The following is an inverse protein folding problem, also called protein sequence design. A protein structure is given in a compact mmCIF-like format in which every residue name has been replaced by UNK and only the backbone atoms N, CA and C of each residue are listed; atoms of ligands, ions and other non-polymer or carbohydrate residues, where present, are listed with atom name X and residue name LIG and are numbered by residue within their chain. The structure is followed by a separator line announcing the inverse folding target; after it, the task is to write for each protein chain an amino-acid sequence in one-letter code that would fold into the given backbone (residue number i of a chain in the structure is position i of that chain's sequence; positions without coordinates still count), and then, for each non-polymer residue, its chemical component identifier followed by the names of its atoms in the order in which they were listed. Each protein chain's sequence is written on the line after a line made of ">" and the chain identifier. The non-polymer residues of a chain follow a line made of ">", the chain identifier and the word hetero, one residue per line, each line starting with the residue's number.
data_IF_103370518801
#
_entry.id   IF_103370518801
#
_cell.length_a   1.000
_cell.length_b   1.000
_cell.length_c   1.000
_cell.angle_alpha   90.00
_cell.angle_beta   90.00
_cell.angle_gamma   90.00
#
_symmetry.space_group_name_H-M   'P 1'
#
loop_
_entity.id
_entity.type
_entity.pdbx_description
1 polymer ?
#
# COMPACT_ATOMS: atom_id res chain seq x y z
N UNK A 1 -2.72 -10.61 -2.07
CA UNK A 1 -1.47 -10.20 -1.52
C UNK A 1 -1.31 -11.20 0.13
N UNK A 2 -2.06 -10.82 0.85
CA UNK A 2 -1.81 -10.08 2.19
C UNK A 2 -2.41 -12.34 2.49
N UNK A 3 -3.27 -13.15 1.93
CA UNK A 3 -3.23 -14.64 2.03
C UNK A 3 -2.44 -15.21 1.88
N UNK A 4 -1.27 -14.84 0.85
CA UNK A 4 -0.19 -15.81 0.80
C UNK A 4 1.16 -15.09 -0.46
N UNK A 5 1.38 -14.23 0.71
CA UNK A 5 3.12 -12.73 0.18
C UNK A 5 3.95 -13.66 -0.54
N UNK A 6 4.46 -15.07 0.17
CA UNK A 6 5.90 -15.80 -0.62
C UNK A 6 5.25 -15.75 -1.63
N UNK A 7 4.34 -16.69 -2.45
CA UNK A 7 3.49 -17.19 -3.51
C UNK A 7 3.42 -15.76 -4.82
N UNK A 8 2.98 -14.87 -4.09
CA UNK A 8 3.14 -13.31 -4.44
C UNK A 8 4.32 -13.21 -4.96
N UNK A 9 5.19 -13.13 -4.35
CA UNK A 9 6.57 -12.42 -4.39
C UNK A 9 7.72 -13.13 -6.32
N UNK A 10 7.11 -14.56 -5.28
CA UNK A 10 7.67 -15.78 -6.58
C UNK A 10 7.13 -15.78 -7.83
N UNK A 11 6.04 -15.26 -8.09
CA UNK A 11 4.87 -15.17 -8.75
C UNK A 11 5.97 -14.02 -9.47
N UNK A 12 6.07 -12.60 -8.86
CA UNK A 12 6.07 -11.00 -9.38
C UNK A 12 7.69 -11.54 -9.90
N UNK A 13 8.42 -11.92 -9.24
CA UNK A 13 9.87 -12.31 -9.29
C UNK A 13 9.73 -13.10 -11.00
N UNK A 14 9.36 -13.88 -11.03
CA UNK A 14 9.42 -14.54 -12.04
C UNK A 14 8.93 -13.45 -13.47
N UNK A 15 7.74 -12.85 -13.20
CA UNK A 15 6.96 -12.42 -14.29
C UNK A 15 8.18 -10.99 -14.29
N UNK A 16 9.26 -10.33 -13.27
CA UNK A 16 10.45 -9.39 -13.91
C UNK A 16 11.09 -9.84 -14.41
N UNK A 17 11.78 -11.49 -14.31
CA UNK A 17 12.91 -11.30 -15.22
C UNK A 17 13.49 -12.65 -14.15
N UNK A 18 14.22 -13.44 -14.87
CA UNK A 18 14.71 -14.59 -14.54
C UNK A 18 15.84 -14.30 -13.72
N UNK A 19 16.54 -13.23 -13.51
CA UNK A 19 17.88 -13.02 -12.70
C UNK A 19 17.29 -13.12 -11.13
N UNK A 20 15.50 -12.41 -11.11
CA UNK A 20 14.96 -11.94 -10.02
C UNK A 20 14.54 -13.22 -8.91
N UNK A 21 14.03 -14.00 -10.15
CA UNK A 21 13.62 -15.64 -9.34
C UNK A 21 15.31 -16.44 -8.82
N UNK A 22 16.09 -16.58 -9.40
CA UNK A 22 17.24 -16.92 -9.42
C UNK A 22 17.96 -16.54 -8.17
N UNK A 23 17.98 -15.12 -8.25
CA UNK A 23 18.29 -14.69 -6.65
C UNK A 23 18.07 -15.11 -5.49
N UNK A 24 16.51 -14.92 -5.56
CA UNK A 24 15.66 -16.01 -4.32
C UNK A 24 16.23 -17.32 -4.42
N UNK A 25 15.94 -18.12 -5.27
CA UNK A 25 16.61 -19.64 -5.43
C UNK A 25 18.04 -19.60 -4.91
N UNK A 26 18.74 -19.50 -5.02
CA UNK A 26 20.22 -18.99 -4.53
C UNK A 26 20.42 -18.51 -3.29
N UNK A 27 19.31 -17.95 -2.44
CA UNK A 27 19.62 -17.18 -1.50
C UNK A 27 18.27 -16.70 -0.88
N UNK A 28 18.05 -18.00 -0.29
CA UNK A 28 16.13 -17.63 0.92
C UNK A 28 16.59 -16.45 1.43
N UNK A 29 17.67 -15.79 2.02
CA UNK A 29 17.29 -14.87 3.10
C UNK A 29 16.94 -13.35 1.88
N UNK A 30 16.68 -13.31 0.62
CA UNK A 30 16.77 -12.23 -0.44
C UNK A 30 15.06 -12.39 0.12
N UNK A 31 14.38 -13.81 -0.12
CA UNK A 31 13.04 -13.80 -0.59
C UNK A 31 12.28 -13.39 1.53
N UNK A 32 13.06 -13.67 2.44
CA UNK A 32 13.03 -12.90 3.82
C UNK A 32 13.12 -11.80 4.10
N UNK A 33 14.07 -11.22 3.54
CA UNK A 33 14.31 -9.71 3.48
C UNK A 33 13.24 -8.81 2.68
N UNK A 34 12.79 -9.59 1.45
CA UNK A 34 11.75 -8.77 0.77
C UNK A 34 10.31 -8.72 1.77
N UNK A 35 10.33 -9.79 2.26
CA UNK A 35 9.02 -10.04 3.46
C UNK A 35 9.16 -9.03 4.12
N UNK A 36 10.02 -8.81 4.98
CA UNK A 36 10.26 -7.80 6.18
C UNK A 36 10.06 -6.43 5.32
N UNK A 37 11.24 -5.79 5.02
CA UNK A 37 11.18 -4.77 4.73
C UNK A 37 9.77 -4.08 3.98
N UNK A 38 9.02 -5.01 2.83
CA UNK A 38 7.36 -4.73 2.47
C UNK A 38 6.55 -5.47 3.49
N UNK A 39 6.59 -5.89 5.18
CA UNK A 39 5.73 -5.97 5.39
C UNK A 39 5.26 -4.49 6.21
N UNK A 40 3.78 -5.02 6.51
CA UNK A 40 2.86 -3.94 7.36
C UNK A 40 3.82 -3.16 7.90
N UNK A 41 4.61 -4.02 8.78
CA UNK A 41 4.79 -3.05 10.53
C UNK A 41 6.11 -2.26 10.16
N UNK A 42 7.53 -3.00 9.16
CA UNK A 42 8.16 -2.31 8.39
C UNK A 42 7.43 -0.79 8.06
N UNK A 43 6.86 -1.32 6.79
CA UNK A 43 5.91 -0.10 6.22
C UNK A 43 5.54 1.17 6.97
N UNK A 44 5.07 0.53 8.12
CA UNK A 44 4.18 1.43 8.74
C UNK A 44 5.21 2.02 10.05
N UNK A 45 5.90 1.93 10.11
CA UNK A 45 7.15 2.73 10.81
C UNK A 45 7.63 3.62 10.07
N UNK A 46 8.28 3.30 8.68
CA UNK A 46 9.53 3.95 7.88
C UNK A 46 9.04 4.63 7.03
N UNK A 47 7.46 4.50 6.45
CA UNK A 47 7.04 5.07 5.11
C UNK A 47 6.61 6.87 5.89
N UNK A 48 6.28 6.63 7.23
CA UNK A 48 5.75 7.84 7.58
C UNK A 48 6.83 8.97 7.45
N UNK A 49 8.37 8.03 7.75
CA UNK A 49 9.68 9.30 8.09
C UNK A 49 9.89 9.57 6.86
N UNK A 50 9.41 9.34 5.67
CA UNK A 50 9.40 9.63 4.39
C UNK A 50 9.34 11.11 4.16
N UNK A 51 7.71 10.94 4.40
CA UNK A 51 6.87 12.23 4.30
C UNK A 51 7.12 13.28 5.67
N UNK A 52 7.49 12.69 6.69
CA UNK A 52 8.10 13.87 7.44
C UNK A 52 8.61 14.51 7.59
N UNK A 53 8.36 15.81 6.52
CA UNK A 53 8.96 16.92 6.31
C UNK A 53 9.84 17.40 7.55
N UNK A 54 10.89 16.94 8.11
CA UNK A 54 11.66 17.67 8.77
C UNK A 54 12.38 18.88 8.08
N UNK A 55 12.23 19.72 8.72
CA UNK A 55 12.45 21.39 7.83
C UNK A 55 14.13 21.41 7.89
N UNK A 56 14.86 20.27 8.25
CA UNK A 56 16.47 20.75 8.45
C UNK A 56 16.93 20.22 6.71
N UNK A 57 17.73 21.16 6.29
CA UNK A 57 18.18 21.78 4.92
C UNK A 57 19.29 20.25 4.14
N UNK A 58 19.47 19.59 5.37
CA UNK A 58 20.62 18.91 5.13
C UNK A 58 20.34 17.32 4.54
N UNK A 59 18.73 17.03 4.37
CA UNK A 59 17.98 16.44 3.18
C UNK A 59 17.86 16.90 1.82
N UNK A 60 17.85 17.51 1.86
CA UNK A 60 17.42 18.49 0.28
C UNK A 60 18.29 17.76 -0.69
N UNK A 61 19.43 17.35 -0.32
CA UNK A 61 20.45 17.11 -1.64
C UNK A 61 19.97 15.74 -2.49
N UNK A 62 19.21 15.35 -1.61
CA UNK A 62 18.47 13.33 -1.83
C UNK A 62 17.50 13.48 -2.59
N UNK A 63 16.33 14.79 -2.75
CA UNK A 63 15.12 14.62 -2.71
C UNK A 63 14.85 13.82 -4.64
N UNK A 64 13.40 12.92 -4.37
CA UNK A 64 13.15 13.12 -5.90
C UNK A 64 12.42 14.47 -6.48
N UNK A 65 12.22 14.49 -7.46
CA UNK A 65 11.70 15.63 -8.26
C UNK A 65 10.24 15.91 -7.73
N UNK A 66 9.65 14.97 -7.30
CA UNK A 66 7.93 15.09 -7.14
C UNK A 66 8.13 16.08 -5.22
N UNK A 67 9.32 15.36 -4.68
CA UNK A 67 8.99 16.00 -2.98
C UNK A 67 9.58 17.42 -3.81
N UNK A 68 10.77 17.63 -3.89
CA UNK A 68 11.07 18.81 -4.69
C UNK A 68 10.16 20.03 -4.83
N UNK A 69 8.98 19.44 -5.77
CA UNK A 69 8.03 20.50 -6.30
C UNK A 69 6.74 20.35 -4.87
N UNK A 70 6.66 19.37 -4.36
CA UNK A 70 5.73 19.52 -3.13
C UNK A 70 6.09 20.11 -1.54
N UNK A 71 7.49 20.33 -1.63
CA UNK A 71 8.18 21.08 -0.60
C UNK A 71 7.93 22.70 -1.18
N UNK A 72 8.32 22.94 -2.38
CA UNK A 72 8.33 24.66 -2.97
C UNK A 72 6.97 24.89 -3.16
N UNK A 73 5.87 24.03 -3.37
CA UNK A 73 4.62 24.81 -3.25
C UNK A 73 4.01 24.95 -1.48
N UNK A 74 4.57 23.96 -1.03
CA UNK A 74 3.91 24.18 0.52
C UNK A 74 4.66 25.12 1.46
N UNK A 75 6.39 25.19 0.70
CA UNK A 75 6.87 26.43 2.24
C UNK A 75 6.16 27.68 1.97
N UNK A 76 5.79 28.17 1.58
CA UNK A 76 4.85 29.84 1.45
C UNK A 76 3.28 29.39 2.19
N UNK A 77 2.92 28.66 2.15
CA UNK A 77 2.10 29.06 2.79
C UNK A 77 1.39 28.77 4.25
N UNK A 78 0.51 29.47 4.74
CA UNK A 78 0.13 29.40 5.91
C UNK A 78 -0.75 28.27 6.09
N UNK A 79 -0.16 27.01 6.63
CA UNK A 79 -0.81 25.75 7.25
C UNK A 79 -1.58 25.90 8.50
N UNK A 80 -2.46 25.81 8.85
CA UNK A 80 -3.24 25.32 10.69
C UNK A 80 -1.71 24.90 11.08
N UNK A 81 -1.59 24.99 12.17
CA UNK A 81 -0.67 24.24 13.24
C UNK A 81 -0.95 22.67 13.81
N UNK A 82 -2.05 22.60 13.56
CA UNK A 82 -3.27 21.55 13.67
C UNK A 82 -3.64 20.19 12.36
N UNK A 83 -2.49 20.33 11.85
CA UNK A 83 -2.47 19.32 10.75
C UNK A 83 -2.40 17.99 11.30
N UNK A 84 -3.62 17.28 10.78
CA UNK A 84 -3.25 15.67 11.08
C UNK A 84 -1.92 14.99 10.29
N UNK A 85 -1.30 14.29 11.42
CA UNK A 85 -0.44 13.35 11.20
C UNK A 85 -0.55 12.51 9.54
N UNK A 86 0.24 12.38 8.87
CA UNK A 86 0.22 11.84 7.58
C UNK A 86 0.61 10.44 7.59
N UNK A 87 -0.66 9.66 8.37
CA UNK A 87 -0.12 8.23 8.03
C UNK A 87 -0.52 7.09 6.69
N UNK A 88 0.46 7.52 5.69
CA UNK A 88 0.55 7.12 4.49
C UNK A 88 -0.32 4.98 4.59
N UNK A 89 0.00 4.69 5.66
CA UNK A 89 0.03 3.09 5.78
C UNK A 89 -0.42 3.22 7.47
N UNK A 90 -1.79 3.00 7.04
CA UNK A 90 -2.88 3.31 8.58
C UNK A 90 -2.74 1.56 8.94
N UNK A 91 -3.52 0.56 8.68
CA UNK A 91 -4.64 -0.21 9.66
C UNK A 91 -3.64 -1.70 8.92
N UNK A 92 -3.98 -1.43 7.85
CA UNK A 92 -3.96 -2.82 6.97
C UNK A 92 -4.34 -4.01 7.18
N UNK A 93 -6.30 -3.98 7.09
CA UNK A 93 -6.95 -4.73 7.93
C UNK A 93 -8.03 -4.91 6.58
N UNK A 94 -7.87 -6.32 5.42
CA UNK A 94 -9.12 -6.77 4.75
C UNK A 94 -10.32 -6.94 5.83
N UNK A 95 -11.32 -5.97 5.19
CA UNK A 95 -12.49 -6.08 5.88
C UNK A 95 -12.85 -5.28 6.87
N UNK A 96 -12.34 -4.48 7.31
CA UNK A 96 -12.36 -3.02 8.29
C UNK A 96 -13.32 -2.64 7.79
N UNK A 97 -13.90 -2.64 6.41
CA UNK A 97 -15.07 -1.72 6.11
C UNK A 97 -16.36 -1.61 6.61
N UNK A 98 -16.10 -3.23 7.30
CA UNK A 98 -17.70 -3.64 8.07
C UNK A 98 -17.84 -2.65 9.67
N UNK A 99 -16.88 -2.15 10.00
CA UNK A 99 -17.03 -1.63 11.27
C UNK A 99 -17.59 -0.07 10.78
N UNK A 100 -17.49 0.56 9.74
CA UNK A 100 -17.56 1.44 9.23
C UNK A 100 -19.03 1.63 8.54
N UNK A 101 -19.65 0.61 8.09
CA UNK A 101 -20.70 0.83 6.95
C UNK A 101 -21.88 0.35 7.79
N UNK A 102 -23.13 1.12 7.72
CA UNK A 102 -24.44 0.37 8.28
C UNK A 102 -24.65 -0.59 7.16
N UNK A 103 -25.88 -1.11 7.40
CA UNK A 103 -26.34 -2.57 6.49
C UNK A 103 -27.17 -1.42 5.65
N UNK A 104 -27.90 -0.68 4.92
CA UNK A 104 -28.22 0.21 4.01
C UNK A 104 -26.71 0.68 3.34
N UNK A 105 -25.71 0.69 3.50
CA UNK A 105 -24.35 1.21 2.89
C UNK A 105 -23.49 0.07 2.28
N UNK A 106 -23.75 -0.69 2.89
CA UNK A 106 -23.77 -2.21 2.92
C UNK A 106 -24.35 -2.80 1.84
N UNK A 107 -25.60 -2.78 1.45
CA UNK A 107 -26.38 -3.81 0.70
C UNK A 107 -26.46 -2.94 -0.59
N UNK A 108 -26.23 -1.21 -0.68
CA UNK A 108 -26.21 -0.21 -1.87
C UNK A 108 -24.90 -0.69 -2.62
N UNK A 109 -23.58 -1.01 -1.86
CA UNK A 109 -22.27 -1.26 -2.23
C UNK A 109 -22.35 -2.88 -3.02
N UNK A 110 -22.77 -3.60 -2.37
CA UNK A 110 -23.11 -4.84 -2.96
C UNK A 110 -23.92 -4.86 -4.28
N UNK A 111 -25.22 -4.36 -4.16
CA UNK A 111 -25.90 -4.22 -5.36
C UNK A 111 -25.10 -3.84 -6.44
N UNK A 112 -24.30 -2.37 -6.29
CA UNK A 112 -23.46 -1.65 -7.59
C UNK A 112 -22.91 -2.61 -7.59
N UNK A 113 -21.42 -3.44 -6.71
CA UNK A 113 -20.34 -4.11 -7.28
C UNK A 113 -21.06 -5.69 -7.84
N UNK A 114 -22.32 -6.00 -8.26
CA UNK A 114 -22.84 -7.03 -8.77
C UNK A 114 -23.42 -6.54 -10.26
N UNK A 115 -24.09 -5.45 -10.40
CA UNK A 115 -24.21 -4.87 -11.55
C UNK A 115 -23.21 -4.75 -12.20
N UNK A 116 -21.71 -4.15 -11.74
CA UNK A 116 -20.65 -3.60 -12.21
C UNK A 116 -20.04 -4.62 -13.28
N UNK A 117 -20.26 -5.70 -12.50
CA UNK A 117 -18.97 -7.08 -12.90
C UNK A 117 -20.52 -8.13 -13.27
N UNK A 118 -21.25 -7.83 -13.73
CA UNK A 118 -22.61 -8.56 -14.32
C UNK A 118 -21.55 -8.81 -15.72
N UNK A 119 -21.63 -10.19 -15.85
CA UNK A 119 -21.41 -10.79 -16.89
C UNK A 119 -20.03 -10.38 -17.28
N UNK A 120 -19.19 -10.59 -16.28
CA UNK A 120 -17.68 -10.66 -16.14
C UNK A 120 -17.22 -12.07 -15.50
N UNK A 121 -16.26 -12.47 -15.91
CA UNK A 121 -15.59 -13.80 -14.98
C UNK A 121 -15.21 -13.32 -13.75
N UNK A 122 -14.85 -12.16 -13.14
CA UNK A 122 -14.90 -11.48 -11.77
C UNK A 122 -15.62 -12.17 -10.62
N UNK A 123 -16.74 -12.45 -11.03
CA UNK A 123 -17.82 -12.38 -10.06
C UNK A 123 -17.91 -14.05 -9.36
N UNK A 124 -16.77 -14.74 -10.45
CA UNK A 124 -16.46 -15.89 -9.64
C UNK A 124 -15.06 -16.09 -8.90
N UNK A 125 -14.36 -15.31 -8.76
CA UNK A 125 -13.38 -15.13 -7.94
C UNK A 125 -13.90 -14.56 -6.26
N UNK A 126 -15.19 -13.96 -6.82
CA UNK A 126 -16.16 -13.77 -5.12
C UNK A 126 -16.71 -14.60 -5.10
N UNK A 127 -16.91 -16.13 -4.73
CA UNK A 127 -18.18 -16.42 -4.43
C UNK A 127 -18.08 -15.61 -2.83
N UNK A 128 -19.69 -15.43 -3.21
CA UNK A 128 -20.54 -14.76 -2.16
C UNK A 128 -20.54 -15.40 -1.02
N UNK A 129 -20.28 -14.94 0.43
CA UNK A 129 -20.10 -15.86 1.60
C UNK A 129 -21.61 -15.62 1.96
N UNK A 130 -22.15 -16.38 2.00
CA UNK A 130 -23.72 -16.42 2.92
C UNK A 130 -23.70 -16.89 3.70
#
# INVERSE_FOLDING_TARGET
>A
MKKDIKGVILKLSRFLGKEYIEAIEKDNSVLNNIIYFSGFEYMKKHLSDVYDIEKDEKHVGRLYTGFLHSYEFTKDLNLPDDLPELEFVRKGIVGDWKNHFSAEQTERLNKKFLQKLNGTEVLEWYPLEY
#
